data_IF_142393327781
#
_entry.id   IF_142393327781
#
_cell.length_a   1.000
_cell.length_b   1.000
_cell.length_c   1.000
_cell.angle_alpha   90.00
_cell.angle_beta   90.00
_cell.angle_gamma   90.00
#
_symmetry.space_group_name_H-M   'P 1'
#
loop_
_entity.id
_entity.type
_entity.pdbx_description
1 polymer ?
#
# COMPACT_ATOMS: atom_id res chain seq x y z
N UNK A 1 37.25 8.34 -29.53
CA UNK A 1 36.92 7.58 -28.73
C UNK A 1 35.26 7.36 -27.97
N UNK A 2 34.98 6.24 -28.01
CA UNK A 2 33.61 5.90 -27.89
C UNK A 2 33.47 5.71 -26.73
N UNK A 3 33.04 6.49 -25.52
CA UNK A 3 32.70 5.74 -24.33
C UNK A 3 31.64 5.58 -24.59
N UNK A 4 31.26 4.44 -24.40
CA UNK A 4 30.05 3.70 -23.84
C UNK A 4 29.72 3.65 -22.25
N UNK A 5 28.80 4.55 -21.59
CA UNK A 5 28.64 4.55 -20.79
C UNK A 5 27.36 3.12 -20.30
N UNK A 6 27.61 2.26 -19.84
CA UNK A 6 27.31 0.88 -19.36
C UNK A 6 26.67 1.71 -18.13
N UNK A 7 25.48 2.06 -18.32
CA UNK A 7 24.76 2.63 -17.27
C UNK A 7 23.75 1.29 -16.41
N UNK A 8 24.59 0.84 -15.04
CA UNK A 8 24.21 -0.22 -14.36
C UNK A 8 22.92 0.54 -13.55
N UNK A 9 21.88 -0.15 -14.28
CA UNK A 9 20.51 -0.11 -13.72
C UNK A 9 20.75 0.23 -11.71
N UNK A 10 19.84 1.33 -11.62
CA UNK A 10 20.21 1.27 -9.88
C UNK A 10 19.53 -0.09 -9.27
N UNK A 11 19.84 -0.13 -7.84
CA UNK A 11 19.16 -1.55 -7.14
C UNK A 11 17.92 -1.20 -6.89
N UNK A 12 16.96 -0.15 -6.70
CA UNK A 12 15.63 -0.20 -6.65
C UNK A 12 15.05 -0.36 -8.38
N UNK A 13 15.50 -0.02 -9.47
CA UNK A 13 15.47 0.05 -10.51
C UNK A 13 15.42 -1.61 -10.91
N UNK A 14 16.13 -2.17 -9.99
CA UNK A 14 16.34 -3.64 -10.59
C UNK A 14 15.82 -4.57 -9.74
N UNK A 15 15.21 -4.35 -8.52
CA UNK A 15 14.56 -4.76 -7.74
C UNK A 15 12.54 -4.71 -8.13
N UNK A 16 13.03 -3.55 -8.48
CA UNK A 16 11.49 -3.14 -9.06
C UNK A 16 11.14 -3.92 -10.03
N UNK A 17 11.67 -4.00 -11.26
CA UNK A 17 11.59 -4.84 -12.63
C UNK A 17 11.54 -6.40 -12.09
N UNK A 18 12.12 -6.63 -11.28
CA UNK A 18 12.04 -8.07 -10.80
C UNK A 18 11.06 -8.27 -10.40
N UNK A 19 10.46 -7.58 -9.28
CA UNK A 19 9.25 -7.87 -8.30
C UNK A 19 8.14 -7.87 -9.74
N UNK A 20 8.36 -6.90 -10.43
CA UNK A 20 6.66 -6.18 -11.06
C UNK A 20 6.75 -7.51 -12.64
N UNK A 21 7.84 -8.20 -12.32
CA UNK A 21 8.18 -9.25 -13.59
C UNK A 21 6.96 -10.18 -13.37
N UNK A 22 6.09 -10.38 -14.54
CA UNK A 22 4.78 -11.50 -14.52
C UNK A 22 4.08 -10.70 -12.88
N UNK A 23 3.80 -9.53 -12.26
CA UNK A 23 3.47 -9.38 -11.16
C UNK A 23 1.85 -9.22 -12.33
N UNK A 24 0.27 -9.38 -11.72
CA UNK A 24 -0.67 -9.17 -11.89
C UNK A 24 -1.70 -8.41 -11.35
N UNK A 25 -1.93 -6.88 -10.98
CA UNK A 25 -2.59 -5.90 -10.00
C UNK A 25 -4.33 -7.06 -9.69
N UNK A 26 -4.51 -7.06 -11.10
CA UNK A 26 -6.12 -7.87 -10.82
C UNK A 26 -6.32 -8.79 -9.53
N UNK A 27 -5.05 -9.62 -9.60
CA UNK A 27 -4.93 -10.88 -8.73
C UNK A 27 -4.84 -10.56 -7.29
N UNK A 28 -5.42 -11.43 -6.88
CA UNK A 28 -5.04 -11.59 -4.83
C UNK A 28 -3.69 -11.77 -4.84
N UNK A 29 -2.83 -11.17 -3.79
CA UNK A 29 -1.90 -11.48 -3.35
C UNK A 29 -1.81 -12.35 -2.50
N UNK A 30 -2.11 -13.64 -2.51
CA UNK A 30 -2.18 -14.96 -1.12
C UNK A 30 -1.39 -16.13 -2.50
N UNK A 31 -0.79 -16.55 -1.27
CA UNK A 31 0.15 -18.28 -1.54
C UNK A 31 -0.95 -18.94 -2.50
N UNK A 32 -1.87 -19.15 -1.64
CA UNK A 32 -2.98 -20.30 -1.59
C UNK A 32 -4.26 -19.26 -1.98
N UNK A 33 -5.16 -19.90 -2.81
CA UNK A 33 -6.51 -19.50 -3.18
C UNK A 33 -7.15 -19.37 -1.97
N UNK A 34 -6.77 -20.02 -0.69
CA UNK A 34 -8.22 -19.98 0.11
C UNK A 34 -7.68 -19.12 0.86
N UNK A 35 -6.37 -19.19 0.89
CA UNK A 35 -6.32 -17.99 1.96
C UNK A 35 -6.92 -16.40 1.63
N UNK A 36 -6.85 -15.40 3.07
CA UNK A 36 -7.85 -14.44 2.95
C UNK A 36 -6.46 -13.39 2.49
N UNK A 37 -7.17 -12.04 1.90
CA UNK A 37 -6.40 -10.74 2.39
C UNK A 37 -6.60 -10.56 3.39
N UNK A 38 -5.87 -10.41 4.26
CA UNK A 38 -5.90 -9.40 5.62
C UNK A 38 -5.47 -8.39 5.40
N UNK A 39 -6.99 -7.23 5.36
CA UNK A 39 -6.65 -5.59 5.11
C UNK A 39 -6.75 -5.23 6.77
N UNK A 40 -5.58 -4.24 7.13
CA UNK A 40 -5.65 -3.39 8.55
C UNK A 40 -6.19 -1.99 7.85
N UNK A 41 -7.56 -0.96 8.85
CA UNK A 41 -7.96 -0.07 8.52
C UNK A 41 -7.90 0.37 10.29
N UNK A 42 -7.34 1.95 9.51
CA UNK A 42 -7.44 3.03 10.60
C UNK A 42 -8.01 3.90 9.98
N UNK A 43 -8.69 4.45 10.89
CA UNK A 43 -9.69 5.62 10.72
C UNK A 43 -8.44 6.83 11.26
N UNK A 44 -7.90 8.14 10.79
CA UNK A 44 -7.40 9.29 11.96
C UNK A 44 -8.32 10.47 11.36
N UNK A 45 -9.24 10.16 12.44
CA UNK A 45 -10.10 11.17 12.95
C UNK A 45 -9.22 13.11 12.79
N UNK A 46 -9.79 13.95 12.14
CA UNK A 46 -9.13 15.22 12.20
C UNK A 46 -10.39 16.38 12.64
N UNK A 47 -10.99 16.52 12.29
CA UNK A 47 -11.98 17.38 12.59
C UNK A 47 -13.86 16.69 12.44
N UNK A 48 -14.63 17.51 13.25
CA UNK A 48 -16.41 17.81 12.81
C UNK A 48 -15.94 18.68 11.95
N UNK A 49 -17.14 18.65 10.58
CA UNK A 49 -17.18 19.87 9.99
C UNK A 49 -18.90 20.51 10.25
N UNK A 50 -19.78 19.36 10.59
CA UNK A 50 -21.04 19.93 11.06
C UNK A 50 -21.78 18.74 11.55
N UNK A 51 -22.88 19.03 12.50
CA UNK A 51 -24.09 18.32 12.80
C UNK A 51 -24.93 18.61 12.65
N UNK A 52 -25.86 18.09 12.09
CA UNK A 52 -27.72 17.70 12.19
C UNK A 52 -28.12 16.86 12.55
N UNK A 53 -28.33 17.41 13.98
CA UNK A 53 -29.28 16.38 14.38
C UNK A 53 -30.76 16.39 14.12
N UNK A 54 -30.82 16.78 13.25
CA UNK A 54 -32.72 16.73 13.28
C UNK A 54 -32.51 16.17 11.64
N UNK A 55 -31.42 15.90 11.03
CA UNK A 55 -31.33 15.12 9.78
C UNK A 55 -30.15 13.89 10.47
N UNK A 56 -30.13 13.69 11.66
CA UNK A 56 -28.77 12.20 12.00
C UNK A 56 -28.14 12.28 11.04
N UNK A 57 -27.60 13.59 10.64
CA UNK A 57 -26.19 14.05 9.62
C UNK A 57 -25.07 14.50 10.68
N UNK A 58 -23.98 13.82 10.28
CA UNK A 58 -22.58 14.23 10.73
C UNK A 58 -21.65 14.31 9.44
N UNK A 59 -21.08 15.44 9.65
CA UNK A 59 -19.82 15.63 8.70
C UNK A 59 -18.62 15.60 9.28
N UNK A 60 -17.62 14.85 8.75
CA UNK A 60 -16.53 14.81 9.40
C UNK A 60 -15.33 15.25 7.96
N UNK A 61 -14.29 15.45 8.82
CA UNK A 61 -12.77 15.46 8.03
C UNK A 61 -11.91 14.36 8.94
N UNK A 62 -11.53 13.17 8.12
CA UNK A 62 -10.24 11.93 8.01
C UNK A 62 -10.43 11.28 7.00
N UNK A 63 -8.84 11.01 8.04
CA UNK A 63 -8.04 10.31 6.59
C UNK A 63 -8.25 8.55 6.79
N UNK A 64 -8.42 7.84 6.30
CA UNK A 64 -8.15 6.29 5.62
C UNK A 64 -6.98 6.18 5.45
N UNK A 65 -6.54 5.28 6.52
CA UNK A 65 -5.14 4.51 6.27
C UNK A 65 -5.31 2.94 6.34
N UNK A 66 -4.64 1.86 4.91
CA UNK A 66 -5.43 0.69 4.82
C UNK A 66 -4.02 0.28 4.73
N UNK A 67 -3.46 -1.02 5.12
CA UNK A 67 -1.79 -1.66 5.44
C UNK A 67 -2.94 -3.53 4.98
N UNK A 68 -2.00 -3.58 3.93
CA UNK A 68 -2.00 -5.53 3.54
C UNK A 68 -0.70 -5.83 3.20
N UNK A 69 -0.96 -7.62 3.16
CA UNK A 69 0.79 -7.82 2.93
C UNK A 69 0.51 -8.09 1.65
N UNK A 70 1.35 -7.76 0.56
CA UNK A 70 1.41 -8.48 -0.48
C UNK A 70 2.36 -10.37 -0.44
N UNK A 71 2.01 -11.35 -1.15
CA UNK A 71 2.86 -12.21 -0.65
C UNK A 71 3.78 -12.15 -2.33
N UNK A 72 3.43 -11.93 -3.18
CA UNK A 72 4.43 -11.38 -4.70
C UNK A 72 5.40 -10.57 -4.49
N UNK A 73 5.52 -9.11 -3.88
CA UNK A 73 6.14 -8.51 -3.79
C UNK A 73 6.87 -8.84 -2.77
N UNK A 74 7.58 -9.74 -2.66
CA UNK A 74 9.09 -10.02 -1.41
C UNK A 74 10.08 -10.02 -1.91
N UNK A 75 11.31 -9.79 -1.47
CA UNK A 75 12.63 -9.78 -1.66
C UNK A 75 13.47 -10.26 -0.60
N UNK A 76 15.02 -10.20 -0.68
CA UNK A 76 15.80 -10.14 0.55
C UNK A 76 16.67 -8.94 -0.06
N UNK A 77 16.83 -8.03 0.98
CA UNK A 77 17.51 -6.67 1.06
C UNK A 77 18.95 -7.23 0.64
N UNK A 78 19.79 -8.30 1.09
CA UNK A 78 21.25 -8.69 0.85
C UNK A 78 21.73 -8.69 -0.48
N UNK A 79 20.41 -9.25 -1.57
CA UNK A 79 20.32 -9.06 -2.75
C UNK A 79 20.65 -7.88 -4.10
N UNK A 80 20.08 -6.45 -2.70
CA UNK A 80 19.68 -5.38 -3.65
C UNK A 80 19.68 -4.26 -2.52
N UNK A 81 21.60 -4.24 -1.89
CA UNK A 81 22.03 -3.48 -1.31
C UNK A 81 21.41 -2.95 0.08
N UNK A 82 20.75 -3.94 0.70
CA UNK A 82 19.93 -3.60 1.80
C UNK A 82 18.65 -2.53 1.52
N UNK A 83 18.14 -2.53 0.80
CA UNK A 83 16.77 -2.20 -0.02
C UNK A 83 15.69 -2.48 0.96
N UNK A 84 15.10 -1.51 2.08
CA UNK A 84 13.71 -2.46 2.80
C UNK A 84 12.51 -1.74 2.77
N UNK A 85 12.56 -1.10 1.67
CA UNK A 85 11.42 -0.15 1.81
C UNK A 85 11.71 0.22 -0.26
N UNK A 86 10.60 -0.14 -0.78
CA UNK A 86 10.31 0.57 -2.38
C UNK A 86 8.85 1.54 -2.22
N UNK A 87 9.37 2.24 -3.12
CA UNK A 87 8.03 3.20 -3.35
C UNK A 87 7.33 2.81 -4.89
N UNK A 88 6.42 1.86 -4.83
CA UNK A 88 5.65 2.11 -6.07
C UNK A 88 4.73 3.01 -6.79
N UNK A 89 4.42 3.16 -8.03
CA UNK A 89 3.61 3.95 -8.45
C UNK A 89 2.00 3.74 -8.21
N UNK A 90 1.10 5.25 -8.12
CA UNK A 90 -0.58 4.40 -8.15
C UNK A 90 -1.03 3.36 -8.88
N UNK A 91 -1.76 2.54 -9.04
CA UNK A 91 -2.36 1.41 -9.39
C UNK A 91 -1.69 0.33 -10.22
N UNK A 92 -0.42 0.47 -9.75
CA UNK A 92 0.91 -0.59 -10.07
C UNK A 92 0.33 -2.30 -9.43
N UNK A 93 0.11 -1.83 -8.30
CA UNK A 93 0.03 -3.04 -7.57
C UNK A 93 -1.29 -3.51 -7.28
N UNK A 94 -1.90 -4.70 -6.82
CA UNK A 94 -2.98 -5.02 -6.53
C UNK A 94 -3.49 -3.95 -5.07
N UNK A 95 -4.60 -3.59 -5.07
CA UNK A 95 -5.40 -2.82 -3.51
C UNK A 95 -6.32 -3.67 -3.44
N UNK A 96 -7.19 -3.09 -2.30
CA UNK A 96 -8.21 -3.58 -1.74
C UNK A 96 -9.43 -2.44 -2.63
N UNK A 97 -10.83 -3.17 -2.41
CA UNK A 97 -11.30 -2.22 -3.38
C UNK A 97 -12.31 -1.92 -1.87
N UNK A 98 -12.00 -0.84 -1.19
CA UNK A 98 -13.01 -0.11 -0.01
C UNK A 98 -13.97 0.43 -0.44
N UNK A 99 -15.16 0.60 0.18
CA UNK A 99 -16.26 0.83 0.20
C UNK A 99 -16.69 1.31 1.28
N UNK A 100 -17.56 2.95 1.72
CA UNK A 100 -18.05 3.43 2.48
C UNK A 100 -19.36 3.10 2.43
N UNK A 101 -20.13 1.89 3.25
CA UNK A 101 -21.68 1.73 3.07
C UNK A 101 -22.49 2.51 3.36
N UNK A 102 -22.30 3.42 4.72
CA UNK A 102 -23.25 4.65 4.90
C UNK A 102 -22.57 5.84 4.50
N UNK A 103 -23.20 6.28 2.74
CA UNK A 103 -22.44 7.59 2.80
C UNK A 103 -23.77 8.78 3.23
N UNK A 104 -24.26 8.26 3.31
CA UNK A 104 -25.15 9.71 4.07
C UNK A 104 -24.46 10.39 5.66
N UNK A 105 -23.19 9.75 6.18
CA UNK A 105 -22.56 10.57 7.37
C UNK A 105 -21.41 10.88 6.36
N UNK A 106 -21.69 10.99 5.25
CA UNK A 106 -20.08 11.96 4.26
C UNK A 106 -20.47 12.21 3.01
N UNK A 107 -21.26 13.15 2.83
CA UNK A 107 -20.55 13.84 1.63
C UNK A 107 -19.46 15.00 1.98
N UNK A 108 -18.70 15.13 1.01
CA UNK A 108 -17.43 15.37 1.36
C UNK A 108 -16.21 15.26 2.04
N UNK A 109 -16.29 13.81 1.98
CA UNK A 109 -15.01 13.16 1.93
C UNK A 109 -14.71 13.77 0.15
N UNK A 110 -14.27 14.66 -0.21
CA UNK A 110 -13.25 15.27 -1.43
C UNK A 110 -12.30 13.56 -0.67
N UNK A 111 -12.20 13.18 -1.87
CA UNK A 111 -10.91 12.11 -1.83
C UNK A 111 -9.69 12.73 -1.98
N UNK A 112 -9.69 13.55 -1.52
CA UNK A 112 -8.17 14.96 -0.92
C UNK A 112 -7.06 13.95 -0.70
N UNK A 113 -6.31 13.48 -1.30
CA UNK A 113 -5.24 12.81 -0.89
C UNK A 113 -5.70 11.52 -0.05
N UNK A 114 -5.74 10.59 -0.75
CA UNK A 114 -4.91 9.39 -0.57
C UNK A 114 -3.74 9.21 -0.40
N UNK A 115 -3.37 9.61 1.04
CA UNK A 115 -1.99 9.37 1.42
C UNK A 115 -1.97 7.63 2.27
N UNK A 116 -1.93 7.38 0.66
CA UNK A 116 -0.97 5.98 0.77
C UNK A 116 0.27 5.91 1.27
N UNK A 117 0.53 5.74 2.36
CA UNK A 117 2.13 4.96 2.65
C UNK A 117 2.46 4.17 2.04
N UNK A 118 2.74 4.62 0.57
CA UNK A 118 3.40 2.96 -0.68
C UNK A 118 4.38 2.23 0.42
N UNK A 119 4.16 2.06 1.61
CA UNK A 119 5.13 1.50 2.53
C UNK A 119 5.08 -0.14 2.35
N UNK A 120 5.62 -0.55 1.01
CA UNK A 120 5.22 -2.03 0.82
C UNK A 120 7.10 -2.44 1.96
N UNK A 121 6.50 -2.61 3.28
CA UNK A 121 7.88 -3.26 4.00
C UNK A 121 7.63 -4.49 3.91
N UNK A 122 8.57 -5.63 2.76
CA UNK A 122 9.19 -7.26 3.71
C UNK A 122 10.24 -7.20 2.95
N UNK A 123 11.50 -6.81 4.06
CA UNK A 123 13.02 -7.83 3.56
C UNK A 123 12.34 -8.86 5.27
N UNK A 124 12.87 -10.29 5.13
CA UNK A 124 12.50 -11.11 5.76
C UNK A 124 13.43 -11.25 5.97
N UNK A 125 14.21 -10.32 7.55
CA UNK A 125 14.93 -10.58 8.35
C UNK A 125 14.35 -11.41 9.81
N UNK A 126 14.34 -12.62 9.49
CA UNK A 126 13.49 -13.36 11.03
C UNK A 126 14.38 -12.80 11.89
N UNK A 127 13.85 -11.97 12.70
CA UNK A 127 14.24 -11.87 14.08
C UNK A 127 14.17 -12.68 15.27
N UNK A 128 14.77 -13.65 15.48
CA UNK A 128 14.36 -14.70 16.78
C UNK A 128 14.57 -14.07 17.88
N UNK A 129 12.76 -14.22 18.76
CA UNK A 129 12.57 -13.83 20.02
C UNK A 129 12.80 -15.27 20.38
N UNK A 130 13.50 -16.04 21.30
CA UNK A 130 13.58 -16.39 22.48
C UNK A 130 12.97 -16.11 23.44
N UNK A 131 12.11 -16.94 24.29
CA UNK A 131 11.48 -17.03 25.15
C UNK A 131 10.50 -15.70 26.09
#
# INVERSE_FOLDING_TARGET
MHFTFVATLSPELRLRNDLMHNYNPLERPVERSDDPVVVTLGVIFQQIIDLNERQEKLEINAWLKYNWKDTKLRWDPLEYENITDLRHPAGTIWQPDILLYNRYLILLLEFQHFFIKRRLIYSHIKSHWHS
#
